data_IF_204089799231
#
_entry.id   IF_204089799231
#
_cell.length_a   1.000
_cell.length_b   1.000
_cell.length_c   1.000
_cell.angle_alpha   90.00
_cell.angle_beta   90.00
_cell.angle_gamma   90.00
#
_symmetry.space_group_name_H-M   'P 1'
#
loop_
_entity.id
_entity.type
_entity.pdbx_description
1 polymer ?
#
# COMPACT_ATOMS: atom_id res chain seq x y z
N UNK A 1 2.53 -8.57 -3.15
CA UNK A 1 4.20 -8.67 -2.49
C UNK A 1 4.73 -9.20 -2.12
N UNK A 2 4.44 -9.77 -1.12
CA UNK A 2 5.04 -10.87 -0.12
C UNK A 2 5.51 -12.31 -0.97
N UNK A 3 4.03 -12.91 -1.39
CA UNK A 3 4.39 -14.35 -2.40
C UNK A 3 5.46 -13.84 -3.72
N UNK A 4 5.45 -12.27 -3.97
CA UNK A 4 6.91 -12.04 -4.97
C UNK A 4 7.41 -12.16 -4.31
N UNK A 5 7.97 -11.94 -3.59
CA UNK A 5 9.41 -11.79 -2.66
C UNK A 5 9.49 -13.34 -2.45
N UNK A 6 8.73 -14.08 -1.81
CA UNK A 6 8.71 -15.75 -1.74
C UNK A 6 9.52 -16.62 -2.66
N UNK A 7 9.02 -16.11 -3.57
CA UNK A 7 8.67 -16.29 -5.30
C UNK A 7 10.48 -16.54 -5.41
N UNK A 8 11.07 -14.83 -5.09
CA UNK A 8 11.85 -14.79 -6.06
C UNK A 8 13.19 -14.77 -4.75
N UNK A 9 12.90 -15.36 -3.92
CA UNK A 9 14.07 -16.17 -2.76
C UNK A 9 13.62 -17.57 -3.02
N UNK A 10 13.01 -18.34 -3.35
CA UNK A 10 13.38 -19.60 -3.79
C UNK A 10 13.54 -19.76 -5.67
N UNK A 11 13.86 -18.67 -6.24
CA UNK A 11 14.94 -18.73 -7.21
C UNK A 11 15.80 -18.53 -6.78
N UNK A 12 16.29 -18.50 -5.66
CA UNK A 12 17.85 -18.20 -5.72
C UNK A 12 17.95 -16.66 -5.93
N UNK A 13 17.07 -16.05 -6.02
CA UNK A 13 17.46 -14.21 -5.72
C UNK A 13 17.81 -13.75 -4.96
N UNK A 14 19.51 -13.30 -4.60
CA UNK A 14 20.37 -12.91 -3.23
C UNK A 14 19.76 -11.20 -3.28
N UNK A 15 18.67 -10.95 -2.11
CA UNK A 15 18.22 -10.00 -1.89
C UNK A 15 18.03 -9.72 -0.25
N UNK A 16 17.70 -8.74 0.29
CA UNK A 16 17.28 -7.90 1.29
C UNK A 16 16.20 -7.28 1.81
N UNK A 17 15.01 -7.35 2.53
CA UNK A 17 14.07 -6.58 2.39
C UNK A 17 13.95 -5.38 3.49
N UNK A 18 13.18 -4.16 3.18
CA UNK A 18 13.02 -3.56 4.53
C UNK A 18 11.39 -3.51 4.66
N UNK A 19 10.80 -3.89 5.71
CA UNK A 19 9.64 -3.86 5.72
C UNK A 19 9.17 -2.50 6.56
N UNK A 20 8.65 -1.49 6.01
CA UNK A 20 8.21 -0.34 6.51
C UNK A 20 6.68 -0.39 7.07
N UNK A 21 6.64 -0.24 8.43
CA UNK A 21 5.48 -0.40 8.83
C UNK A 21 4.92 0.61 9.45
N UNK A 22 3.52 1.03 9.18
CA UNK A 22 2.26 2.60 9.94
C UNK A 22 1.43 2.28 10.32
N UNK A 23 1.56 2.69 11.33
CA UNK A 23 -0.42 2.74 12.03
C UNK A 23 -0.06 1.97 13.07
N UNK A 24 -1.45 1.76 13.94
CA UNK A 24 -0.84 1.03 15.11
C UNK A 24 -1.51 -0.30 15.25
N UNK A 25 -2.19 -0.90 14.20
CA UNK A 25 -2.33 -2.08 14.26
C UNK A 25 -1.23 -3.29 14.56
N UNK A 26 0.25 -2.47 12.99
CA UNK A 26 1.82 -3.42 13.35
C UNK A 26 1.32 -4.20 11.88
N UNK A 27 0.29 -4.15 11.36
CA UNK A 27 -0.13 -5.44 10.29
C UNK A 27 1.31 -6.15 9.07
N UNK A 28 2.06 -5.25 9.38
CA UNK A 28 3.19 -5.85 8.78
C UNK A 28 4.37 -6.87 9.40
N UNK A 29 3.98 -6.71 10.48
CA UNK A 29 5.03 -7.94 11.33
C UNK A 29 4.73 -9.73 10.90
N UNK A 30 3.34 -9.68 10.72
CA UNK A 30 2.57 -11.07 10.29
C UNK A 30 3.76 -11.48 8.66
N UNK A 31 3.24 -10.50 7.84
CA UNK A 31 4.20 -10.32 6.28
C UNK A 31 5.76 -10.65 6.68
N UNK A 32 6.17 -9.76 7.78
CA UNK A 32 7.77 -10.42 8.14
C UNK A 32 7.77 -11.50 8.97
N UNK A 33 7.18 -12.18 9.79
CA UNK A 33 7.22 -13.53 10.50
C UNK A 33 7.19 -14.29 9.24
N UNK A 34 6.49 -14.24 8.20
CA UNK A 34 6.27 -15.27 7.24
C UNK A 34 7.34 -15.23 6.30
N UNK A 35 8.58 -14.16 5.90
CA UNK A 35 9.39 -13.83 5.34
C UNK A 35 10.55 -14.30 5.95
N UNK A 36 10.75 -14.16 7.01
CA UNK A 36 11.95 -14.71 8.29
C UNK A 36 11.72 -15.98 8.02
N UNK A 37 10.28 -16.63 8.42
CA UNK A 37 10.64 -18.31 8.44
C UNK A 37 11.22 -18.86 6.84
N UNK A 38 10.69 -18.29 5.72
CA UNK A 38 11.33 -18.35 4.54
C UNK A 38 12.86 -18.33 4.36
N UNK A 39 13.75 -17.77 5.17
CA UNK A 39 14.80 -17.43 5.09
C UNK A 39 15.41 -16.19 4.81
N UNK A 40 14.64 -15.13 4.49
CA UNK A 40 14.39 -13.88 3.59
C UNK A 40 15.37 -13.02 4.71
N UNK A 41 16.51 -12.98 4.59
CA UNK A 41 17.01 -11.52 4.84
C UNK A 41 16.22 -10.10 5.06
N UNK A 42 15.47 -10.04 6.44
CA UNK A 42 14.64 -8.85 6.59
C UNK A 42 15.00 -7.69 7.52
N UNK A 43 14.00 -6.82 7.30
CA UNK A 43 14.83 -5.52 8.10
C UNK A 43 13.85 -5.21 8.21
N UNK A 44 13.61 -4.78 9.42
CA UNK A 44 11.76 -3.54 10.27
C UNK A 44 12.17 -2.52 10.14
N UNK A 45 11.14 -1.58 9.92
CA UNK A 45 11.51 -0.39 9.75
C UNK A 45 9.87 0.26 10.38
N UNK A 46 9.81 1.27 11.54
CA UNK A 46 8.60 2.22 11.05
C UNK A 46 8.70 2.89 10.38
N UNK A 47 7.26 3.76 9.73
CA UNK A 47 7.20 4.53 9.20
C UNK A 47 7.87 6.34 9.18
N UNK A 48 8.06 6.02 10.66
CA UNK A 48 8.86 7.51 11.42
C UNK A 48 10.03 7.51 11.20
N UNK A 49 10.78 6.40 10.69
CA UNK A 49 12.20 6.18 10.51
C UNK A 49 12.14 6.00 8.60
N UNK A 50 11.81 6.46 8.49
CA UNK A 50 11.72 6.30 6.60
C UNK A 50 12.60 7.11 5.80
N UNK A 51 13.05 8.29 6.60
CA UNK A 51 14.35 9.33 5.55
C UNK A 51 15.26 8.46 6.10
N UNK A 52 15.86 7.82 7.22
CA UNK A 52 16.97 6.86 7.18
C UNK A 52 16.78 5.58 6.33
N UNK A 53 16.12 5.22 6.34
CA UNK A 53 16.09 3.58 5.50
C UNK A 53 15.49 3.75 3.92
N UNK A 54 15.62 4.85 3.60
CA UNK A 54 14.85 5.03 2.20
C UNK A 54 16.23 5.35 1.55
N UNK A 55 17.35 6.02 1.67
CA UNK A 55 18.69 5.77 1.56
C UNK A 55 19.40 4.57 1.28
N UNK A 56 18.59 3.65 1.90
CA UNK A 56 19.25 1.91 1.68
C UNK A 56 18.40 1.06 0.67
N UNK A 57 17.77 1.65 0.16
CA UNK A 57 16.56 0.85 -1.08
C UNK A 57 16.90 1.05 -2.21
N UNK A 58 17.01 0.20 -3.01
CA UNK A 58 17.36 0.30 -4.51
C UNK A 58 16.22 0.31 -5.48
N UNK A 59 14.72 0.06 -4.53
CA UNK A 59 13.81 -0.50 -5.54
C UNK A 59 12.80 -0.27 -4.26
N UNK A 60 11.45 -0.42 -4.45
CA UNK A 60 10.75 0.02 -4.02
C UNK A 60 9.24 -0.74 -4.52
N UNK A 61 9.19 -1.69 -3.43
CA UNK A 61 7.09 -2.68 -3.65
C UNK A 61 6.56 -2.13 -3.00
N UNK A 62 5.23 -1.97 -3.98
CA UNK A 62 3.96 -1.44 -3.21
C UNK A 62 2.61 -2.28 -3.45
N UNK A 63 2.01 -2.45 -2.11
CA UNK A 63 0.54 -3.60 -2.32
C UNK A 63 -0.68 -2.27 -2.89
N UNK A 64 -1.32 -2.72 -3.94
CA UNK A 64 -2.24 -2.03 -4.55
C UNK A 64 -3.54 -2.89 -3.65
N UNK A 65 -4.67 -1.45 -3.01
CA UNK A 65 -6.36 -1.94 -2.65
C UNK A 65 -7.00 -1.43 -3.86
N UNK A 66 -6.45 -0.41 -4.62
CA UNK A 66 -6.86 -0.07 -6.34
C UNK A 66 -6.30 0.52 -7.10
N UNK A 67 -6.08 0.57 -8.03
CA UNK A 67 -6.03 1.60 -9.46
C UNK A 67 -6.83 2.44 -9.70
N UNK A 68 -7.14 3.60 -9.42
CA UNK A 68 -7.91 4.65 -10.72
C UNK A 68 -7.73 4.30 -11.76
N UNK A 69 -8.63 5.09 -12.58
CA UNK A 69 -8.35 5.84 -14.24
C UNK A 69 -6.94 6.45 -14.46
N UNK A 70 -7.35 7.58 -13.79
CA UNK A 70 -6.30 8.79 -13.75
C UNK A 70 -4.86 8.03 -13.18
N UNK A 71 -4.95 6.89 -13.04
CA UNK A 71 -3.63 5.83 -12.74
C UNK A 71 -2.98 6.28 -11.34
N UNK A 72 -3.94 6.98 -10.20
CA UNK A 72 -3.67 6.95 -8.82
C UNK A 72 -3.55 5.58 -8.44
N UNK A 73 -2.42 5.54 -7.05
CA UNK A 73 -3.00 4.28 -6.60
C UNK A 73 -3.74 4.53 -5.45
N UNK A 74 -4.45 3.68 -4.77
CA UNK A 74 -5.04 3.79 -3.27
C UNK A 74 -4.45 2.36 -2.90
N UNK A 75 -3.48 2.59 -1.70
CA UNK A 75 -3.26 1.80 -0.65
C UNK A 75 -3.35 2.12 0.92
N UNK A 76 -3.00 1.09 1.59
CA UNK A 76 -2.88 1.40 3.25
C UNK A 76 -2.41 3.03 3.21
N UNK A 77 -2.85 3.83 4.27
CA UNK A 77 -2.37 5.06 4.69
C UNK A 77 -0.51 4.83 4.84
N UNK A 78 -0.13 5.86 4.28
CA UNK A 78 1.55 5.97 4.25
C UNK A 78 2.16 5.17 3.32
N UNK A 79 1.22 4.64 2.61
CA UNK A 79 1.98 4.53 1.13
C UNK A 79 2.32 5.86 0.38
N UNK A 80 1.53 6.65 0.09
CA UNK A 80 1.72 7.94 -0.32
C UNK A 80 3.27 8.38 -0.09
N UNK A 81 3.56 8.41 1.27
CA UNK A 81 4.71 8.93 1.84
C UNK A 81 6.24 8.15 1.75
N UNK A 82 5.82 6.57 1.49
CA UNK A 82 6.73 5.51 0.90
C UNK A 82 7.40 5.87 -0.21
N UNK A 83 6.30 6.61 -1.35
CA UNK A 83 6.47 6.50 -3.10
C UNK A 83 7.48 7.80 -3.18
N UNK A 84 6.54 8.71 -2.48
CA UNK A 84 7.62 10.16 -2.20
C UNK A 84 8.91 10.23 -2.38
N UNK A 85 8.88 9.41 -1.28
CA UNK A 85 10.42 9.60 -0.48
C UNK A 85 11.52 8.79 -1.19
N UNK A 86 10.55 8.06 -1.81
CA UNK A 86 11.67 6.58 -2.72
C UNK A 86 11.69 7.59 -4.27
N UNK A 87 10.67 8.16 -4.86
CA UNK A 87 11.19 9.10 -6.04
C UNK A 87 11.65 10.03 -6.16
N UNK A 88 11.96 10.65 -4.58
CA UNK A 88 12.70 11.84 -4.65
C UNK A 88 13.99 11.54 -4.55
N UNK A 89 14.63 9.97 -4.60
CA UNK A 89 15.81 9.61 -4.12
C UNK A 89 16.28 9.03 -5.49
N UNK A 90 15.61 8.92 -6.66
CA UNK A 90 14.93 8.09 -7.69
C UNK A 90 15.57 6.41 -7.45
N UNK A 91 14.62 5.99 -6.20
CA UNK A 91 14.64 4.37 -6.53
C UNK A 91 13.05 4.58 -7.01
N UNK A 92 13.05 3.36 -7.99
CA UNK A 92 12.12 2.88 -8.69
C UNK A 92 10.75 2.46 -8.01
N UNK A 93 9.77 3.01 -7.98
CA UNK A 93 8.41 2.28 -6.98
C UNK A 93 7.55 1.41 -8.02
N UNK A 94 6.91 0.07 -7.73
CA UNK A 94 6.72 -0.63 -8.64
C UNK A 94 5.45 -0.80 -7.77
N UNK A 95 4.65 -0.71 -8.61
CA UNK A 95 3.05 -1.55 -8.01
C UNK A 95 2.56 -2.62 -8.17
N UNK A 96 2.71 -3.25 -7.43
CA UNK A 96 1.70 -4.89 -7.60
C UNK A 96 0.50 -4.81 -7.37
N UNK A 97 -0.46 -5.07 -8.67
CA UNK A 97 -2.16 -4.90 -8.36
C UNK A 97 -2.62 -5.39 -9.55
N UNK A 98 -3.47 -6.51 -9.11
CA UNK A 98 -4.37 -6.95 -10.49
C UNK A 98 -5.20 -6.49 -10.83
N UNK A 99 -5.15 -6.56 -12.08
CA UNK A 99 -6.27 -6.05 -13.06
C UNK A 99 -7.68 -5.41 -12.54
N UNK A 100 -8.47 -6.48 -11.84
CA UNK A 100 -9.76 -6.82 -11.32
C UNK A 100 -9.83 -5.45 -10.28
N UNK A 101 -8.55 -5.00 -9.71
CA UNK A 101 -8.55 -3.88 -9.12
C UNK A 101 -8.76 -2.70 -9.46
N UNK A 102 -8.43 -2.62 -10.58
CA UNK A 102 -8.90 -1.22 -11.78
C UNK A 102 -9.88 -0.77 -11.36
N UNK A 103 -10.21 0.74 -11.45
CA UNK A 103 -11.60 0.92 -11.46
C UNK A 103 -11.92 2.63 -12.17
N UNK A 104 -12.48 2.97 -12.47
CA UNK A 104 -13.18 3.48 -13.59
C UNK A 104 -13.07 5.00 -12.13
N UNK A 105 -13.48 4.99 -10.98
CA UNK A 105 -13.48 5.84 -9.94
C UNK A 105 -12.15 6.63 -10.13
N UNK A 106 -12.36 8.39 -9.95
CA UNK A 106 -11.36 9.18 -9.63
C UNK A 106 -11.35 9.59 -8.66
N UNK A 107 -10.31 9.78 -7.83
CA UNK A 107 -9.79 10.53 -6.42
C UNK A 107 -8.96 11.28 -6.18
N UNK A 108 -9.24 12.63 -5.73
CA UNK A 108 -7.84 13.67 -6.06
C UNK A 108 -7.32 13.72 -4.54
N UNK A 109 -8.22 13.67 -3.58
CA UNK A 109 -7.33 13.53 -2.42
C UNK A 109 -7.80 12.17 -1.31
N UNK A 110 -7.02 11.89 -0.46
CA UNK A 110 -7.40 11.11 1.00
C UNK A 110 -8.36 11.24 1.56
N UNK A 111 -9.51 12.14 1.23
CA UNK A 111 -10.31 12.45 2.27
C UNK A 111 -11.78 11.47 2.06
N UNK A 112 -12.14 13.00 0.84
CA UNK A 112 -14.18 12.23 -0.04
C UNK A 112 -14.24 10.61 -0.31
N UNK A 113 -13.30 9.74 -0.26
CA UNK A 113 -13.48 8.42 -0.15
C UNK A 113 -12.42 7.93 0.53
N UNK A 114 -12.70 7.65 1.55
CA UNK A 114 -11.93 6.83 2.66
C UNK A 114 -12.62 5.84 3.62
N UNK A 115 -11.82 4.75 4.38
CA UNK A 115 -12.64 4.19 5.38
C UNK A 115 -12.14 4.52 6.62
N UNK A 116 -13.21 4.43 7.69
CA UNK A 116 -12.70 5.36 8.41
C UNK A 116 -12.17 3.80 9.64
N UNK A 117 -10.94 3.97 10.23
CA UNK A 117 -10.92 2.70 11.07
C UNK A 117 -11.59 3.39 12.68
N UNK A 118 -11.09 1.95 13.39
CA UNK A 118 -11.45 2.21 14.60
C UNK A 118 -10.61 3.75 15.39
N UNK A 119 -11.08 4.29 15.84
CA UNK A 119 -10.31 4.74 16.39
C UNK A 119 -9.71 4.77 17.65
N UNK A 120 -10.02 3.87 18.73
CA UNK A 120 -9.90 3.41 19.78
C UNK A 120 -8.49 2.41 19.46
N UNK A 121 -8.36 2.08 18.16
CA UNK A 121 -6.46 1.77 18.01
C UNK A 121 -5.29 2.68 18.17
N UNK A 122 -5.96 3.57 18.13
CA UNK A 122 -4.76 4.89 18.58
C UNK A 122 -4.48 5.05 20.18
N UNK A 123 -5.40 4.12 21.35
CA UNK A 123 -5.16 4.52 22.39
C UNK A 123 -4.47 3.70 22.88
N UNK A 124 -3.11 3.50 23.55
CA UNK A 124 -2.15 2.71 24.08
C UNK A 124 -2.76 2.01 24.85
N UNK A 125 -2.48 0.89 24.89
CA UNK A 125 -2.44 -0.59 25.59
C UNK A 125 -2.50 -0.37 26.99
N UNK A 126 -2.92 -0.82 28.16
CA UNK A 126 -3.51 -0.13 29.36
C UNK A 126 -2.48 -0.84 30.18
N UNK A 127 -1.04 -1.06 30.08
CA UNK A 127 0.00 -1.08 30.75
C UNK A 127 1.16 0.33 30.48
N UNK A 128 0.88 0.97 29.32
CA UNK A 128 1.36 2.36 29.09
C UNK A 128 0.83 3.41 29.99
N UNK A 129 1.54 4.26 30.57
CA UNK A 129 1.38 5.30 31.01
C UNK A 129 0.28 6.30 30.61
N UNK A 130 0.40 6.18 28.92
CA UNK A 130 -0.44 7.37 28.10
C UNK A 130 -1.58 6.90 27.68
N UNK A 131 -1.61 5.36 28.04
CA UNK A 131 -3.29 4.90 27.83
C UNK A 131 -4.22 5.34 28.96
N UNK A 132 -4.20 6.17 30.05
CA UNK A 132 -4.93 6.50 31.08
C UNK A 132 -5.34 8.11 30.41
N UNK A 133 -4.57 8.60 29.82
CA UNK A 133 -5.16 10.27 28.69
C UNK A 133 -5.57 10.12 28.01
N UNK A 134 -5.58 9.16 27.05
CA UNK A 134 -6.46 9.14 25.91
C UNK A 134 -7.54 8.02 26.15
N UNK A 135 -7.93 7.19 27.26
CA UNK A 135 -8.86 6.18 27.52
C UNK A 135 -10.25 6.97 27.42
N UNK A 136 -10.49 8.12 28.07
CA UNK A 136 -11.74 8.93 28.18
C UNK A 136 -11.86 9.51 26.72
N UNK A 137 -11.45 9.53 25.78
CA UNK A 137 -11.24 10.57 24.29
C UNK A 137 -12.65 11.08 24.26
N UNK A 138 -13.59 10.14 24.31
CA UNK A 138 -15.46 10.35 24.41
C UNK A 138 -16.06 11.24 24.73
N UNK A 139 -15.51 11.57 26.03
CA UNK A 139 -16.56 12.24 26.67
C UNK A 139 -15.26 13.77 27.03
N UNK A 140 -14.28 14.04 25.87
CA UNK A 140 -13.57 15.04 25.80
C UNK A 140 -14.03 15.41 24.86
N UNK A 141 -14.91 16.92 24.98
CA UNK A 141 -15.88 18.08 24.01
C UNK A 141 -14.96 18.59 23.28
N UNK A 142 -13.40 18.43 23.30
CA UNK A 142 -12.41 19.40 22.21
C UNK A 142 -11.49 18.15 21.44
N UNK A 143 -11.66 17.05 21.90
CA UNK A 143 -11.05 15.82 21.82
C UNK A 143 -11.40 14.84 20.73
N UNK A 144 -10.87 14.87 19.02
CA UNK A 144 -11.19 13.57 18.31
C UNK A 144 -10.33 12.98 17.49
N UNK A 145 -10.51 11.49 18.07
CA UNK A 145 -9.29 9.98 17.16
C UNK A 145 -9.87 9.89 16.17
N UNK A 146 -9.18 10.45 15.63
CA UNK A 146 -9.05 9.99 13.60
C UNK A 146 -8.06 8.82 12.96
N UNK A 147 -8.99 7.85 12.37
CA UNK A 147 -7.63 7.07 12.06
C UNK A 147 -8.02 6.64 10.31
N UNK A 148 -7.39 6.77 9.19
CA UNK A 148 -7.73 6.94 8.02
C UNK A 148 -6.99 5.58 7.07
N UNK A 149 -7.84 4.96 7.00
CA UNK A 149 -7.03 3.87 6.52
C UNK A 149 -6.58 3.36 5.37
N UNK A 150 -6.31 4.57 4.26
CA UNK A 150 -6.38 4.43 2.86
C UNK A 150 -5.70 5.89 2.70
N UNK A 151 -4.58 6.15 1.60
CA UNK A 151 -4.20 6.93 1.39
C UNK A 151 -4.33 6.73 -0.58
N UNK A 152 -4.16 8.23 -1.07
CA UNK A 152 -4.33 8.39 -2.47
C UNK A 152 -2.67 8.52 -3.17
N UNK A 153 -2.35 7.93 -3.75
CA UNK A 153 -0.49 8.46 -4.22
C UNK A 153 -0.63 8.59 -5.78
N UNK A 154 -0.19 9.93 -5.80
CA UNK A 154 -0.33 10.36 -7.60
C UNK A 154 0.46 9.44 -8.43
N UNK A 155 0.48 9.17 -9.54
CA UNK A 155 0.91 8.45 -10.71
C UNK A 155 2.17 8.63 -11.09
N UNK A 156 3.22 10.04 -10.16
CA UNK A 156 4.17 10.56 -11.13
C UNK A 156 4.85 10.42 -10.19
N UNK A 157 4.36 9.83 -8.67
CA UNK A 157 5.43 9.07 -8.24
C UNK A 157 5.89 7.08 -8.05
N UNK A 158 4.89 7.17 -9.16
CA UNK A 158 4.90 5.49 -9.82
C UNK A 158 5.85 5.43 -10.74
N UNK A 159 6.53 4.09 -11.06
CA UNK A 159 7.66 3.79 -12.00
C UNK A 159 6.43 3.26 -12.76
N UNK A 160 6.27 1.64 -12.13
CA UNK A 160 5.86 1.25 -13.09
C UNK A 160 4.02 0.16 -12.36
N UNK A 161 3.52 -0.39 -13.21
CA UNK A 161 2.29 -1.32 -12.52
C UNK A 161 2.80 -2.52 -13.31
N UNK A 162 2.69 -3.68 -12.10
CA UNK A 162 2.50 -5.24 -12.33
C UNK A 162 1.40 -5.56 -11.90
N UNK A 163 0.80 -6.14 -13.36
CA UNK A 163 -0.45 -7.01 -13.62
C UNK A 163 -0.51 -8.15 -13.99
N UNK A 164 -1.60 -8.64 -14.48
CA UNK A 164 -2.02 -9.35 -15.31
C UNK A 164 -1.73 -9.04 -16.57
N UNK A 165 -1.51 -7.81 -17.50
CA UNK A 165 -1.15 -7.39 -18.73
C UNK A 165 0.35 -7.04 -18.52
N UNK A 166 0.97 -7.89 -17.99
CA UNK A 166 2.16 -7.12 -17.61
C UNK A 166 2.68 -6.03 -17.07
N UNK A 167 3.45 -5.64 -17.67
CA UNK A 167 4.40 -4.30 -16.51
C UNK A 167 4.19 -3.10 -17.44
N UNK A 168 3.01 -2.39 -17.04
CA UNK A 168 2.47 -1.65 -17.74
C UNK A 168 2.77 -0.17 -16.98
N UNK A 169 3.20 1.08 -17.82
CA UNK A 169 2.93 2.74 -16.98
C UNK A 169 1.89 2.96 -16.37
N UNK A 170 1.53 3.61 -15.57
CA UNK A 170 0.75 4.11 -14.55
C UNK A 170 -0.70 4.58 -15.70
N UNK A 171 -0.08 5.46 -16.75
CA UNK A 171 -0.92 6.09 -17.96
C UNK A 171 -1.78 4.93 -18.43
N UNK A 172 -1.24 3.64 -18.74
CA UNK A 172 -1.97 2.54 -19.96
C UNK A 172 -2.71 1.86 -18.73
N UNK A 173 -3.49 2.37 -17.47
CA UNK A 173 -4.61 1.86 -16.79
C UNK A 173 -6.26 1.89 -16.99
N UNK A 174 -5.94 3.06 -17.92
CA UNK A 174 -7.17 3.47 -18.58
C UNK A 174 -7.58 2.41 -20.07
N UNK A 175 -6.51 2.13 -20.24
CA UNK A 175 -6.06 0.81 -21.59
C UNK A 175 -6.91 0.08 -21.18
N UNK A 176 -6.29 -0.40 -20.01
CA UNK A 176 -6.16 -2.11 -19.52
C UNK A 176 -7.81 -1.85 -18.95
N UNK A 177 -8.53 -1.03 -17.87
CA UNK A 177 -10.03 -0.52 -17.59
C UNK A 177 -11.36 -1.21 -19.26
N UNK A 178 -10.52 -0.04 -20.12
CA UNK A 178 -11.63 -0.63 -21.03
C UNK A 178 -11.54 -1.89 -22.12
N UNK A 179 -9.91 -2.55 -21.87
CA UNK A 179 -10.30 -3.93 -22.41
C UNK A 179 -11.01 -4.79 -21.81
N UNK A 180 -11.05 -4.63 -20.57
CA UNK A 180 -11.46 -5.80 -19.45
C UNK A 180 -12.97 -5.00 -19.90
N UNK A 181 -13.49 -3.96 -19.83
CA UNK A 181 -15.21 -3.66 -20.04
C UNK A 181 -15.55 -4.55 -21.48
N UNK A 182 -14.50 -3.78 -22.22
CA UNK A 182 -14.90 -4.36 -23.49
C UNK A 182 -15.18 -5.94 -23.72
N UNK A 183 -14.37 -6.96 -22.95
CA UNK A 183 -14.54 -8.31 -22.84
C UNK A 183 -15.84 -8.58 -22.30
N UNK A 184 -16.09 -7.99 -20.99
CA UNK A 184 -17.41 -8.20 -20.26
C UNK A 184 -18.72 -8.00 -21.63
N UNK A 185 -18.37 -7.11 -21.76
CA UNK A 185 -19.47 -6.51 -23.05
C UNK A 185 -19.63 -7.84 -24.25
N UNK A 186 -18.15 -8.49 -24.40
CA UNK A 186 -18.68 -9.36 -25.68
C UNK A 186 -19.00 -10.71 -24.83
N UNK A 187 -18.74 -11.09 -23.86
CA UNK A 187 -19.03 -12.25 -23.11
C UNK A 187 -20.46 -12.72 -23.15
N UNK A 188 -21.56 -12.06 -23.21
CA UNK A 188 -22.98 -12.36 -22.85
C UNK A 188 -23.29 -12.87 -24.55
N UNK A 189 -22.45 -12.96 -25.69
CA UNK A 189 -22.43 -13.32 -26.75
C UNK A 189 -21.82 -14.75 -27.17
N UNK A 190 -20.63 -15.41 -26.18
CA UNK A 190 -20.35 -16.61 -26.52
C UNK A 190 -20.85 -17.73 -25.95
N UNK A 191 -22.06 -17.55 -24.87
CA UNK A 191 -22.52 -18.31 -24.46
C UNK A 191 -24.06 -18.86 -24.85
N UNK A 192 -23.98 -19.23 -26.24
CA UNK A 192 -24.87 -19.49 -27.20
C UNK A 192 -24.96 -20.36 -28.06
#
# INVERSE_FOLDING_TARGET
>A
VEEALLHAHSQGISFRVIVVDGGTRLEARDMLRRLEQAGVRCQYARLHSLSYVVCQVTKVLLGATAMLLNGTLVSRAGTALVAMAAHELGAPVLVCCETYKFTERVYLDSICYNELGDPDDLVPPPHQLAAAKLADWRDMPHLKLLKLLYDVTPMKYLTMVVCEAGVIPPTSVPAIIREGLAREQLAPNLVR
#
